data_IF_993614314496
#
_entry.id   IF_993614314496
#
_cell.length_a   1.000
_cell.length_b   1.000
_cell.length_c   1.000
_cell.angle_alpha   90.00
_cell.angle_beta   90.00
_cell.angle_gamma   90.00
#
_symmetry.space_group_name_H-M   'P 1'
#
loop_
_entity.id
_entity.type
_entity.pdbx_description
1 polymer ?
#
# COMPACT_ATOMS: atom_id res chain seq x y z
N UNK A 1 14.12 8.45 2.38
CA UNK A 1 13.58 8.60 3.83
C UNK A 1 12.13 7.78 3.52
N UNK A 2 11.42 8.06 3.07
CA UNK A 2 10.00 6.98 2.73
C UNK A 2 10.24 5.03 2.60
N UNK A 3 11.54 5.21 1.83
CA UNK A 3 11.43 3.80 1.78
C UNK A 3 12.29 2.72 2.90
N UNK A 4 13.05 3.50 4.19
CA UNK A 4 13.58 3.36 5.20
C UNK A 4 12.76 2.21 6.14
N UNK A 5 11.27 3.15 6.19
CA UNK A 5 10.42 2.48 7.04
C UNK A 5 9.16 3.16 6.50
N UNK A 6 8.33 1.87 5.03
CA UNK A 6 7.31 2.44 4.62
C UNK A 6 6.21 2.84 5.38
N UNK A 7 5.79 1.84 6.62
CA UNK A 7 4.81 1.75 7.75
C UNK A 7 5.08 3.36 8.62
N UNK A 8 6.07 4.34 8.33
CA UNK A 8 5.98 5.25 9.31
C UNK A 8 5.70 6.62 8.23
N UNK A 9 5.40 6.51 7.25
CA UNK A 9 5.16 7.10 5.88
C UNK A 9 3.76 7.01 5.25
N UNK A 10 3.16 5.76 4.41
CA UNK A 10 2.69 4.83 3.62
C UNK A 10 1.28 4.64 4.40
N UNK A 11 1.21 5.08 5.49
CA UNK A 11 0.27 3.92 6.72
C UNK A 11 -0.89 5.40 6.66
N UNK A 12 -0.43 6.65 5.86
CA UNK A 12 -1.25 7.92 5.96
C UNK A 12 -1.02 8.83 5.09
N UNK A 13 -0.11 9.02 4.07
CA UNK A 13 0.35 9.14 2.69
C UNK A 13 0.65 8.50 1.97
N UNK A 14 -0.32 9.15 0.88
CA UNK A 14 0.14 8.23 -0.59
C UNK A 14 1.58 9.04 -1.55
N UNK A 15 2.44 8.58 -2.18
CA UNK A 15 3.81 9.48 -2.78
C UNK A 15 3.01 10.97 -2.76
N UNK A 16 4.03 11.68 -3.08
CA UNK A 16 3.81 13.32 -2.86
C UNK A 16 3.64 13.40 -4.61
N UNK A 17 2.13 13.91 -4.66
CA UNK A 17 1.89 14.45 -5.82
C UNK A 17 0.68 13.27 -6.56
N UNK A 18 0.78 12.18 -5.71
CA UNK A 18 -0.93 11.30 -6.29
C UNK A 18 -1.89 11.77 -5.35
N UNK A 19 -3.10 11.46 -6.29
CA UNK A 19 -4.20 11.73 -5.80
C UNK A 19 -4.67 10.62 -4.29
N UNK A 20 -5.24 10.93 -3.78
CA UNK A 20 -5.87 10.13 -2.79
C UNK A 20 -7.00 9.06 -3.53
N UNK A 21 -7.40 7.59 -3.41
CA UNK A 21 -8.24 7.02 -3.85
C UNK A 21 -9.08 6.66 -2.77
N UNK A 22 -10.56 7.01 -2.92
CA UNK A 22 -11.85 7.28 -2.25
C UNK A 22 -13.10 6.07 -2.70
N UNK A 23 -12.24 5.29 -3.62
CA UNK A 23 -13.25 4.25 -4.10
C UNK A 23 -13.25 2.92 -3.97
N UNK A 24 -13.94 2.06 -4.42
CA UNK A 24 -13.86 0.66 -4.27
C UNK A 24 -12.57 -0.21 -4.95
N UNK A 25 -12.29 -1.10 -4.27
CA UNK A 25 -11.52 -1.88 -4.89
C UNK A 25 -11.24 -2.43 -6.24
N UNK A 26 -10.48 -2.41 -7.33
CA UNK A 26 -10.85 -3.40 -8.55
C UNK A 26 -10.06 -4.42 -7.81
N UNK A 27 -10.48 -5.22 -9.01
CA UNK A 27 -9.32 -6.68 -9.08
C UNK A 27 -8.39 -6.78 -8.83
N UNK A 28 -7.83 -6.22 -9.49
CA UNK A 28 -5.87 -6.11 -10.11
C UNK A 28 -5.85 -5.52 -8.74
N UNK A 29 -5.90 -4.30 -7.77
CA UNK A 29 -6.07 -4.19 -6.77
C UNK A 29 -5.87 -4.85 -5.71
N UNK A 30 -7.11 -5.77 -5.66
CA UNK A 30 -7.12 -6.99 -4.87
C UNK A 30 -6.49 -8.32 -5.20
N UNK A 31 -5.65 -8.72 -6.14
CA UNK A 31 -5.02 -9.61 -6.52
C UNK A 31 -3.70 -9.13 -6.50
N UNK A 32 -2.99 -8.00 -6.44
CA UNK A 32 -1.46 -7.22 -5.70
C UNK A 32 -1.50 -7.63 -4.53
N UNK A 33 -2.91 -7.30 -3.90
CA UNK A 33 -2.74 -7.47 -2.48
C UNK A 33 -2.57 -8.90 -1.88
N UNK A 34 -3.02 -9.71 -2.65
CA UNK A 34 -3.16 -10.84 -1.80
C UNK A 34 -1.52 -11.27 -2.53
N UNK A 35 -0.96 -11.49 -3.51
CA UNK A 35 0.16 -11.61 -3.67
C UNK A 35 1.32 -11.03 -2.56
N UNK A 36 1.19 -10.05 -2.31
CA UNK A 36 1.92 -9.34 -1.25
C UNK A 36 1.99 -10.18 0.09
N UNK A 37 0.80 -10.13 0.27
CA UNK A 37 0.48 -10.89 1.49
C UNK A 37 1.03 -12.54 2.06
N UNK A 38 0.79 -12.91 0.40
CA UNK A 38 1.20 -14.22 0.24
C UNK A 38 3.21 -14.20 0.53
N UNK A 39 3.56 -13.08 0.11
CA UNK A 39 4.65 -13.59 0.20
C UNK A 39 5.74 -12.22 0.90
N UNK A 40 4.71 -11.38 1.89
CA UNK A 40 5.51 -10.37 3.47
C UNK A 40 4.81 -11.09 4.55
N UNK A 41 3.86 -11.55 4.48
CA UNK A 41 2.46 -11.81 5.37
C UNK A 41 1.82 -10.63 5.50
N UNK A 42 0.54 -11.05 6.20
CA UNK A 42 -0.46 -9.87 6.51
C UNK A 42 -0.79 -9.42 8.09
N UNK A 43 -0.71 -8.29 8.12
CA UNK A 43 -1.37 -7.77 9.74
C UNK A 43 -0.50 -6.57 10.33
N UNK A 44 0.98 -6.19 9.77
CA UNK A 44 1.66 -5.55 10.45
C UNK A 44 2.26 -4.45 9.80
N UNK A 45 2.22 -4.37 8.34
CA UNK A 45 2.79 -4.30 7.56
C UNK A 45 2.19 -3.15 6.23
N UNK A 46 1.25 -2.54 6.84
CA UNK A 46 0.39 -1.63 6.35
C UNK A 46 1.19 -0.54 5.08
N UNK A 47 1.99 0.41 5.59
CA UNK A 47 3.18 0.83 4.96
C UNK A 47 3.54 0.42 3.66
N UNK A 48 4.23 -1.02 4.02
CA UNK A 48 4.42 -1.83 2.90
C UNK A 48 3.35 -1.92 1.13
N UNK A 49 2.00 -2.26 2.22
CA UNK A 49 1.27 -2.65 1.21
C UNK A 49 0.74 -1.54 0.27
N UNK A 50 0.72 -0.25 0.50
CA UNK A 50 0.24 1.10 0.43
C UNK A 50 1.53 1.63 -0.66
N UNK A 51 2.69 1.25 -0.01
CA UNK A 51 3.87 1.76 -1.32
C UNK A 51 3.98 0.63 -2.37
N UNK A 52 3.23 -0.54 -2.47
CA UNK A 52 3.49 -0.90 -3.63
C UNK A 52 1.43 -1.41 -4.56
N UNK A 53 0.80 -0.86 -3.83
CA UNK A 53 -0.52 -0.73 -4.22
C UNK A 53 -0.57 0.77 -4.57
N UNK A 54 -0.92 1.24 -5.69
CA UNK A 54 -0.86 3.27 -5.96
C UNK A 54 -2.09 3.57 -5.60
N UNK A 55 -1.92 4.95 -5.01
CA UNK A 55 -2.98 5.38 -4.05
C UNK A 55 -3.99 4.35 -2.88
N UNK A 56 -3.20 3.45 -2.19
CA UNK A 56 -4.03 3.09 -1.34
C UNK A 56 -3.15 3.14 -0.07
#
# INVERSE_FOLDING_TARGET
LFRKNPNAYFYRHNEPGEEQWTGDWSQEEEDVFVQLAKEHGCGDKWGLFASYIPHR
#
